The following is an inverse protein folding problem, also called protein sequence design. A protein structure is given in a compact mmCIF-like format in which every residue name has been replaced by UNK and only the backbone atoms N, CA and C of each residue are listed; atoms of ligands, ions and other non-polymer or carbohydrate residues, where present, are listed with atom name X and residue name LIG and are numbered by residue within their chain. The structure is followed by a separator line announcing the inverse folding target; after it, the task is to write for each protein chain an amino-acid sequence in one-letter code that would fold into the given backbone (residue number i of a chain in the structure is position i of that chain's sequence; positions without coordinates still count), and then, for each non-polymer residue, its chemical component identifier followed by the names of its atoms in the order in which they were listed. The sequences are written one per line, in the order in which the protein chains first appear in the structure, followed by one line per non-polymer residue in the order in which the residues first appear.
data_IF_988166823693
#
_entry.id   IF_988166823693
#
_cell.length_a   1.000
_cell.length_b   1.000
_cell.length_c   1.000
_cell.angle_alpha   90.00
_cell.angle_beta   90.00
_cell.angle_gamma   90.00
#
_symmetry.space_group_name_H-M   'P 1'
#
loop_
_entity.id
_entity.type
_entity.pdbx_description
1 polymer ?
#
# COMPACT_ATOMS: atom_id res chain seq x y z
N UNK A 1 7.50 -15.28 -25.05
CA UNK A 1 7.11 -14.47 -25.30
C UNK A 1 6.46 -13.61 -23.76
N UNK A 2 6.45 -12.09 -24.09
CA UNK A 2 5.76 -11.25 -22.66
C UNK A 2 4.84 -11.91 -23.14
N UNK A 3 3.88 -12.09 -21.44
CA UNK A 3 2.24 -12.41 -21.46
C UNK A 3 1.85 -11.22 -20.98
N UNK A 4 2.01 -10.58 -20.34
CA UNK A 4 0.81 -8.91 -20.50
C UNK A 4 2.33 -8.03 -20.22
N UNK A 5 3.06 -7.42 -21.38
CA UNK A 5 3.81 -6.23 -21.58
C UNK A 5 3.75 -4.99 -20.98
N UNK A 6 2.33 -4.71 -21.04
CA UNK A 6 2.11 -3.09 -20.44
C UNK A 6 1.81 -3.72 -18.60
N UNK A 7 1.23 -4.58 -18.24
CA UNK A 7 0.99 -4.86 -16.77
C UNK A 7 2.35 -4.84 -16.20
N UNK A 8 3.16 -5.66 -16.94
CA UNK A 8 4.58 -5.98 -16.37
C UNK A 8 5.26 -4.20 -16.52
N UNK A 9 5.08 -3.52 -17.60
CA UNK A 9 5.92 -1.95 -17.66
C UNK A 9 5.08 -1.17 -16.67
N UNK A 10 3.67 -1.40 -16.03
CA UNK A 10 3.26 -0.49 -15.11
C UNK A 10 3.49 -0.66 -13.95
N UNK A 11 3.75 -1.97 -13.31
CA UNK A 11 4.05 -2.76 -12.49
C UNK A 11 5.60 -2.52 -11.78
N UNK A 12 6.63 -2.26 -12.77
CA UNK A 12 7.49 -2.03 -12.88
C UNK A 12 8.04 -0.74 -12.25
N UNK A 13 6.88 0.04 -12.73
CA UNK A 13 7.02 1.87 -12.89
C UNK A 13 6.71 2.08 -11.33
N UNK A 14 5.02 1.43 -10.65
CA UNK A 14 4.68 1.26 -10.02
C UNK A 14 6.03 1.23 -8.25
N UNK A 15 6.91 -0.25 -8.46
CA UNK A 15 7.77 -0.39 -8.00
C UNK A 15 8.88 0.49 -7.69
N UNK A 16 9.23 0.64 -8.92
CA UNK A 16 10.48 1.76 -9.23
C UNK A 16 9.96 3.28 -8.17
N UNK A 17 8.89 4.19 -8.25
CA UNK A 17 8.38 5.20 -8.05
C UNK A 17 8.31 5.22 -6.12
N UNK A 18 7.04 3.78 -6.08
CA UNK A 18 7.54 3.39 -4.50
C UNK A 18 8.77 2.82 -3.74
N UNK A 19 9.58 2.78 -4.73
CA UNK A 19 11.42 2.39 -3.95
C UNK A 19 11.54 3.49 -3.75
N UNK A 20 11.95 4.42 -4.50
CA UNK A 20 11.95 5.87 -4.79
C UNK A 20 11.73 6.74 -3.08
N UNK A 21 10.59 6.48 -3.34
CA UNK A 21 9.82 7.32 -2.28
C UNK A 21 10.03 7.01 -0.93
N UNK A 22 9.71 5.35 -0.98
CA UNK A 22 10.01 4.62 0.07
C UNK A 22 11.56 5.03 1.01
N UNK A 23 12.54 5.09 -0.08
CA UNK A 23 14.04 5.41 0.56
C UNK A 23 14.14 6.81 0.93
N UNK A 24 13.46 7.34 -0.11
CA UNK A 24 13.18 8.72 0.45
C UNK A 24 12.85 9.41 1.97
N UNK A 25 11.93 8.54 2.11
CA UNK A 25 11.35 8.54 3.55
C UNK A 25 11.69 8.27 4.81
N UNK A 26 12.54 6.99 4.71
CA UNK A 26 13.53 6.41 5.16
C UNK A 26 14.27 7.32 5.56
N UNK A 27 15.32 7.76 4.84
CA UNK A 27 16.22 8.82 4.96
C UNK A 27 15.66 9.77 5.82
N UNK A 28 15.15 10.63 5.51
CA UNK A 28 14.73 11.21 6.13
C UNK A 28 13.54 11.23 7.46
N UNK A 29 13.48 9.45 7.68
CA UNK A 29 12.48 9.22 9.31
C UNK A 29 13.19 10.04 10.20
N UNK A 30 14.23 10.38 10.86
CA UNK A 30 14.52 11.54 11.64
C UNK A 30 14.33 11.18 13.36
N UNK A 31 13.96 10.12 13.01
CA UNK A 31 13.95 9.21 14.46
C UNK A 31 12.26 9.81 14.73
N UNK A 32 11.51 9.50 14.03
CA UNK A 32 9.42 9.87 13.60
C UNK A 32 9.59 8.25 12.86
N UNK A 33 9.11 7.07 14.25
CA UNK A 33 8.29 5.60 13.63
C UNK A 33 7.61 5.98 12.58
N UNK A 34 6.71 6.80 12.63
CA UNK A 34 5.38 6.66 12.04
C UNK A 34 5.89 7.04 10.68
N UNK A 35 7.00 7.63 10.17
CA UNK A 35 7.66 7.51 8.81
C UNK A 35 8.29 6.45 8.71
N UNK A 36 9.33 6.03 9.86
CA UNK A 36 9.63 4.42 9.19
C UNK A 36 8.61 3.40 9.09
N UNK A 37 7.43 3.26 9.66
CA UNK A 37 6.51 2.78 9.23
C UNK A 37 5.79 2.47 7.38
N UNK A 38 5.94 3.84 8.02
CA UNK A 38 5.42 4.42 6.32
C UNK A 38 6.43 4.03 5.05
N UNK A 39 7.41 4.55 5.18
CA UNK A 39 8.85 3.94 4.78
C UNK A 39 8.98 2.32 3.99
N UNK A 40 8.53 1.55 5.48
CA UNK A 40 8.36 0.02 5.41
C UNK A 40 7.29 -0.03 4.34
N UNK A 41 6.79 0.40 4.55
CA UNK A 41 5.16 -0.38 3.32
C UNK A 41 5.48 0.32 2.54
N UNK A 42 6.00 1.54 2.00
CA UNK A 42 6.54 1.99 0.51
C UNK A 42 7.49 0.77 -0.03
N UNK A 43 8.17 0.22 0.86
CA UNK A 43 9.04 -1.08 0.42
C UNK A 43 8.69 -1.91 0.05
N UNK A 44 7.80 -2.38 1.23
CA UNK A 44 7.29 -3.37 0.62
C UNK A 44 6.05 -3.39 -0.45
N UNK A 45 5.51 -2.20 -0.73
CA UNK A 45 4.55 -2.22 -1.76
C UNK A 45 5.68 -2.28 -3.04
N UNK A 46 6.60 -1.64 -3.46
CA UNK A 46 7.87 -1.43 -4.05
C UNK A 46 8.22 -3.01 -4.59
N UNK A 47 8.41 -4.03 -3.84
CA UNK A 47 8.67 -5.48 -3.57
C UNK A 47 7.40 -6.30 -4.40
N UNK A 48 6.23 -5.72 -3.38
CA UNK A 48 5.25 -6.27 -4.25
C UNK A 48 5.20 -6.36 -5.69
N UNK A 49 4.89 -5.18 -6.31
CA UNK A 49 4.80 -4.70 -7.66
C UNK A 49 5.75 -5.41 -8.39
N UNK A 50 7.22 -5.13 -7.82
CA UNK A 50 7.98 -5.69 -8.98
C UNK A 50 7.85 -7.47 -9.48
N UNK A 51 7.51 -8.30 -7.92
CA UNK A 51 7.27 -9.77 -7.87
C UNK A 51 5.83 -9.87 -8.84
N UNK A 52 5.09 -8.99 -8.87
CA UNK A 52 3.86 -9.16 -9.45
C UNK A 52 3.96 -8.59 -11.14
N UNK A 53 4.72 -7.90 -11.12
CA UNK A 53 5.00 -7.46 -12.56
C UNK A 53 5.51 -8.87 -13.29
N UNK A 54 6.56 -9.16 -12.32
CA UNK A 54 7.46 -10.39 -12.99
C UNK A 54 6.66 -11.52 -13.05
N UNK A 55 5.53 -11.77 -12.75
CA UNK A 55 4.39 -13.23 -12.44
C UNK A 55 3.58 -12.66 -14.17
N UNK A 56 2.98 -11.28 -14.10
CA UNK A 56 2.63 -11.04 -14.92
C UNK A 56 3.09 -11.02 -16.47
N UNK A 57 4.25 -10.78 -16.59
CA UNK A 57 4.94 -10.71 -17.41
C UNK A 57 5.45 -11.90 -18.21
N UNK A 58 5.76 -13.17 -17.19
CA UNK A 58 6.71 -14.23 -17.52
C UNK A 58 5.84 -15.65 -17.08
N UNK A 59 4.55 -15.19 -16.44
CA UNK A 59 4.18 -16.51 -15.99
C UNK A 59 4.72 -17.11 -15.15
N UNK A 60 5.10 -16.61 -14.34
CA UNK A 60 5.73 -17.55 -12.91
C UNK A 60 5.10 -18.15 -11.44
N UNK A 61 4.06 -18.68 -11.62
CA UNK A 61 3.47 -18.65 -10.84
C UNK A 61 4.15 -18.89 -9.35
N UNK A 62 4.99 -19.33 -9.12
CA UNK A 62 6.65 -19.30 -7.94
C UNK A 62 6.14 -18.18 -7.20
N UNK A 63 5.94 -17.04 -7.64
CA UNK A 63 6.02 -15.55 -7.43
C UNK A 63 4.38 -14.83 -6.84
N UNK A 64 3.95 -15.45 -7.10
CA UNK A 64 2.05 -15.28 -6.92
C UNK A 64 2.09 -14.67 -5.38
N UNK A 65 2.21 -16.21 -4.67
CA UNK A 65 2.22 -16.21 -3.41
C UNK A 65 3.26 -15.23 -2.47
N UNK A 66 4.65 -15.05 -2.80
CA UNK A 66 5.60 -14.13 -2.54
C UNK A 66 5.15 -12.60 -2.60
N UNK A 67 4.24 -12.04 -3.59
CA UNK A 67 3.16 -10.75 -3.59
C UNK A 67 2.70 -10.75 -2.71
N UNK A 68 1.74 -11.70 -2.52
CA UNK A 68 0.53 -11.80 -1.55
C UNK A 68 1.00 -11.38 -0.45
N UNK A 69 2.01 -12.37 0.29
CA UNK A 69 2.56 -11.81 1.64
C UNK A 69 3.33 -10.75 2.04
N UNK A 70 3.93 -10.24 0.68
CA UNK A 70 4.52 -8.97 0.89
C UNK A 70 3.74 -7.95 0.74
N UNK A 71 2.34 -7.38 0.21
CA UNK A 71 1.58 -6.88 0.36
C UNK A 71 0.75 -6.45 1.66
N UNK A 72 0.40 -7.83 2.19
CA UNK A 72 0.28 -7.75 3.80
C UNK A 72 1.32 -6.42 4.35
N UNK A 73 2.83 -6.79 4.31
CA UNK A 73 3.62 -5.98 5.06
C UNK A 73 3.16 -4.67 4.53
N UNK A 74 3.13 -4.15 3.54
CA UNK A 74 2.70 -2.83 3.40
C UNK A 74 1.59 -2.50 3.91
N UNK A 75 0.39 -3.03 3.59
CA UNK A 75 -1.03 -2.60 4.60
C UNK A 75 -0.90 -2.59 5.80
N UNK A 76 -0.25 -2.83 6.66
CA UNK A 76 0.85 -3.40 8.22
C UNK A 76 1.24 -1.87 8.60
N UNK A 77 2.09 -1.81 7.92
CA UNK A 77 3.18 -0.95 7.50
C UNK A 77 2.13 0.31 7.77
N UNK A 78 1.46 0.39 6.86
CA UNK A 78 0.42 1.69 6.77
C UNK A 78 0.19 2.16 7.68
N UNK A 79 -0.77 1.09 8.70
CA UNK A 79 -1.55 1.34 9.69
C UNK A 79 -0.55 1.68 10.50
N UNK A 80 0.34 1.16 11.11
CA UNK A 80 1.01 0.45 12.16
C UNK A 80 1.41 2.63 12.10
N UNK A 81 2.42 3.04 10.87
CA UNK A 81 3.12 4.27 10.66
C UNK A 81 1.92 5.68 11.21
N UNK A 82 0.30 5.16 10.40
CA UNK A 82 -0.79 5.82 10.49
C UNK A 82 -1.01 6.14 12.28
N UNK A 83 -0.92 4.89 13.05
CA UNK A 83 -1.54 5.12 14.43
C UNK A 83 -0.29 6.32 15.44
N UNK A 84 0.90 5.64 14.99
CA UNK A 84 2.06 6.45 15.45
C UNK A 84 1.91 7.76 15.39
N UNK A 85 1.39 8.27 14.23
CA UNK A 85 1.38 9.79 13.80
C UNK A 85 -0.05 10.12 14.68
N UNK A 86 -1.64 9.91 14.67
CA UNK A 86 -2.37 10.17 15.02
C UNK A 86 -2.94 9.39 16.53
N UNK A 87 -2.56 8.55 17.40
CA UNK A 87 -2.77 7.90 18.22
C UNK A 87 -1.57 7.97 19.51
N UNK A 88 -2.41 8.03 20.81
CA UNK A 88 -1.16 7.72 22.24
C UNK A 88 -1.87 6.83 22.79
N UNK A 89 -0.70 6.18 23.86
CA UNK A 89 -1.37 5.47 25.15
C UNK A 89 -2.13 4.16 23.78
N UNK A 90 -3.07 3.75 25.17
CA UNK A 90 -3.58 2.63 24.95
C UNK A 90 -4.27 2.36 23.53
N UNK A 91 -4.62 3.28 22.92
CA UNK A 91 -5.26 4.01 21.52
C UNK A 91 -4.24 3.32 20.23
N UNK A 92 -3.11 3.77 20.78
CA UNK A 92 -1.99 3.39 19.75
C UNK A 92 -1.55 1.79 19.74
N UNK A 93 -1.28 1.27 21.13
CA UNK A 93 -0.68 0.31 21.68
C UNK A 93 -2.02 -0.59 20.86
N UNK A 94 -3.67 -0.70 21.01
CA UNK A 94 -4.71 -0.94 20.36
C UNK A 94 -4.56 -1.21 18.94
N UNK A 95 -4.06 0.23 18.06
CA UNK A 95 -4.20 0.20 16.54
C UNK A 95 -3.02 -0.87 16.33
N UNK A 96 -1.50 -0.49 17.23
CA UNK A 96 -0.55 -1.20 16.73
C UNK A 96 -0.74 -3.01 16.72
N UNK A 97 -1.67 -3.09 17.80
CA UNK A 97 -1.88 -4.93 17.88
C UNK A 97 -2.65 -4.96 16.71
N UNK A 98 -3.43 -4.32 16.51
CA UNK A 98 -4.66 -5.02 15.21
C UNK A 98 -3.89 -4.68 14.16
N UNK A 99 -2.68 -4.12 13.91
CA UNK A 99 -2.15 -4.30 12.50
C UNK A 99 -1.20 -5.29 12.60
N UNK A 100 -0.53 -5.71 13.70
CA UNK A 100 -0.04 -6.85 13.78
C UNK A 100 -1.05 -8.10 13.60
N UNK A 101 -2.16 -8.02 14.11
CA UNK A 101 -3.19 -9.62 14.00
C UNK A 101 -3.91 -9.94 12.91
N UNK A 102 -4.15 -8.03 12.57
CA UNK A 102 -4.09 -8.37 10.81
C UNK A 102 -3.58 -8.80 10.14
N UNK A 103 -1.98 -8.60 10.15
CA UNK A 103 -1.21 -9.07 9.16
C UNK A 103 -0.92 -11.03 9.36
N UNK A 104 -0.80 -11.14 10.99
CA UNK A 104 -0.86 -12.46 11.71
C UNK A 104 -1.55 -13.33 10.35
N UNK A 105 -3.37 -12.62 10.51
CA UNK A 105 -4.59 -13.32 10.11
C UNK A 105 -4.55 -13.31 8.49
N UNK A 106 -3.97 -12.27 8.07
CA UNK A 106 -3.59 -12.29 6.60
C UNK A 106 -2.61 -13.26 6.00
N UNK A 107 -1.84 -13.47 6.80
CA UNK A 107 -0.84 -14.26 6.09
C UNK A 107 -1.25 -15.70 6.10
N UNK A 108 -1.64 -16.11 7.39
CA UNK A 108 -2.44 -17.12 7.62
C UNK A 108 -3.63 -17.76 7.00
N UNK A 109 -4.06 -16.81 6.04
CA UNK A 109 -5.25 -16.75 4.84
C UNK A 109 -4.68 -17.18 3.36
N UNK A 110 -3.75 -16.41 3.17
CA UNK A 110 -3.04 -16.55 2.15
C UNK A 110 -1.94 -17.85 2.00
N UNK A 111 -1.58 -18.19 3.04
CA UNK A 111 -0.95 -18.92 3.11
C UNK A 111 -1.36 -20.75 2.59
N UNK A 112 -2.85 -20.62 3.06
CA UNK A 112 -3.92 -21.79 2.43
C UNK A 112 -4.53 -21.27 1.24
N UNK A 113 -4.83 -20.29 1.01
CA UNK A 113 -5.62 -19.69 -0.01
C UNK A 113 -4.82 -18.13 -0.78
N UNK A 114 -4.62 -17.93 -1.96
CA UNK A 114 -3.79 -17.29 -2.19
C UNK A 114 -4.82 -16.28 -3.52
N UNK A 115 -5.87 -16.21 -3.37
CA UNK A 115 -7.06 -15.54 -4.26
C UNK A 115 -6.74 -14.37 -3.88
N UNK A 116 -6.57 -13.39 -5.25
CA UNK A 116 -6.38 -11.58 -4.97
C UNK A 116 -7.12 -11.08 -3.85
N UNK A 117 -8.55 -11.28 -3.79
CA UNK A 117 -9.85 -11.05 -3.34
C UNK A 117 -9.15 -10.84 -1.35
N UNK A 118 -8.00 -11.61 -1.25
CA UNK A 118 -7.64 -11.18 0.74
C UNK A 118 -6.88 -10.48 0.61
N UNK A 119 -5.78 -9.78 -0.92
CA UNK A 119 -5.31 -8.74 -0.50
C UNK A 119 -6.28 -7.82 -0.88
N UNK A 120 -7.66 -7.56 -1.20
CA UNK A 120 -8.09 -6.64 -1.76
C UNK A 120 -8.98 -6.18 -0.33
N UNK A 121 -9.54 -7.13 0.36
CA UNK A 121 -9.88 -7.37 2.04
C UNK A 121 -9.65 -6.57 2.91
N UNK A 122 -7.69 -7.31 2.81
CA UNK A 122 -6.75 -6.76 3.67
C UNK A 122 -6.41 -5.32 3.25
N UNK A 123 -5.85 -4.88 2.53
CA UNK A 123 -5.67 -3.15 1.99
C UNK A 123 -7.36 -2.33 2.22
N UNK A 124 -8.35 -3.09 1.74
CA UNK A 124 -9.34 -1.76 2.03
C UNK A 124 -9.62 -1.80 3.48
N UNK A 125 -9.61 -3.07 4.72
CA UNK A 125 -9.65 -2.62 5.70
C UNK A 125 -8.48 -1.71 6.18
N UNK A 126 -7.19 -1.85 5.92
CA UNK A 126 -6.47 -0.87 6.35
C UNK A 126 -6.95 0.06 5.96
N UNK A 127 -7.05 0.74 4.76
CA UNK A 127 -7.39 2.13 4.47
C UNK A 127 -8.89 2.45 4.72
N UNK A 128 -9.27 1.65 5.51
CA UNK A 128 -10.60 2.61 6.42
C UNK A 128 -10.22 2.85 7.60
N UNK A 129 -9.04 2.03 8.40
CA UNK A 129 -8.60 2.40 9.58
C UNK A 129 -7.46 3.09 9.66
N UNK A 130 -6.97 3.87 8.61
CA UNK A 130 -5.92 4.64 8.59
C UNK A 130 -6.84 6.05 7.92
N UNK A 131 -7.94 6.15 7.11
CA UNK A 131 -8.95 7.22 6.68
C UNK A 131 -9.52 7.51 7.92
N UNK A 132 -9.59 6.99 9.07
CA UNK A 132 -10.42 6.62 9.47
C UNK A 132 -9.46 7.82 11.15
N UNK A 133 -8.68 7.03 11.38
CA UNK A 133 -7.61 7.43 12.27
C UNK A 133 -6.79 9.68 12.17
N UNK A 134 -6.72 9.15 10.51
CA UNK A 134 -6.38 10.34 10.05
C UNK A 134 -7.63 11.62 9.86
N UNK A 135 -8.70 11.17 9.69
CA UNK A 135 -9.80 12.13 9.66
C UNK A 135 -10.09 12.31 11.39
N UNK A 136 -10.32 11.82 11.82
CA UNK A 136 -10.48 11.83 13.62
C UNK A 136 -9.10 12.79 13.72
N UNK A 137 -7.93 12.74 13.59
CA UNK A 137 -6.60 13.51 13.43
C UNK A 137 -6.58 14.76 12.16
N UNK A 138 -7.77 15.28 11.85
CA UNK A 138 -7.50 16.07 10.57
C UNK A 138 -6.30 16.94 10.75
N UNK A 139 -6.10 18.06 11.58
CA UNK A 139 -5.89 19.26 12.18
C UNK A 139 -4.35 18.99 11.91
N UNK A 140 -4.09 17.42 11.97
CA UNK A 140 -2.38 17.04 12.34
C UNK A 140 -1.77 17.23 10.71
N UNK A 141 -0.44 17.77 10.19
CA UNK A 141 -0.16 17.54 9.23
C UNK A 141 0.16 16.29 8.76
N UNK A 142 -0.16 16.71 7.07
CA UNK A 142 0.10 15.39 6.89
C UNK A 142 -1.12 14.37 6.43
N UNK A 143 -1.95 14.78 7.34
CA UNK A 143 -3.17 13.89 7.50
C UNK A 143 -4.61 13.83 6.53
N UNK A 144 -4.91 15.14 5.65
CA UNK A 144 -5.17 15.71 4.71
C UNK A 144 -4.61 14.28 3.34
N UNK A 145 -3.81 14.61 3.02
CA UNK A 145 -2.54 14.37 2.31
C UNK A 145 -2.72 12.72 2.15
N UNK A 146 -3.06 12.15 3.54
CA UNK A 146 -3.43 10.56 3.92
C UNK A 146 -4.49 10.23 3.43
N UNK A 147 -5.53 11.01 3.74
CA UNK A 147 -6.54 10.56 3.42
C UNK A 147 -7.05 10.87 1.61
N UNK A 148 -6.73 12.14 1.26
CA UNK A 148 -7.08 12.11 -0.21
C UNK A 148 -5.76 10.87 -1.11
N UNK A 149 -5.17 10.35 -0.11
CA UNK A 149 -4.25 9.24 -0.94
C UNK A 149 -4.96 7.90 -0.99
N UNK A 150 -6.05 8.01 0.62
CA UNK A 150 -6.57 6.66 0.62
C UNK A 150 -8.11 7.05 -0.22
N UNK A 151 -8.41 7.78 -0.85
CA UNK A 151 -9.73 8.43 -1.66
C UNK A 151 -9.33 7.69 -2.89
N UNK A 152 -7.77 8.10 -3.79
CA UNK A 152 -7.45 7.80 -4.85
C UNK A 152 -6.96 6.16 -5.10
N UNK A 153 -6.45 5.84 -3.88
CA UNK A 153 -6.11 4.18 -3.90
C UNK A 153 -7.81 3.22 -3.95
N UNK A 154 -8.69 3.93 -3.10
CA UNK A 154 -10.09 3.42 -3.50
C UNK A 154 -10.73 3.71 -4.74
N UNK A 155 -10.56 4.51 -5.64
CA UNK A 155 -10.73 5.40 -6.54
C UNK A 155 -10.13 4.27 -7.66
N UNK A 156 -8.92 4.07 -7.64
CA UNK A 156 -7.69 2.93 -8.17
C UNK A 156 -8.64 1.56 -8.12
N UNK A 157 -8.74 0.67 -6.48
CA UNK A 157 -9.78 0.05 -6.82
C UNK A 157 -11.06 -0.44 -7.48
N UNK A 158 -11.50 0.50 -7.46
CA UNK A 158 -12.75 0.60 -8.72
C UNK A 158 -12.74 0.76 -10.12
N UNK A 159 -11.82 1.28 -10.84
CA UNK A 159 -11.06 0.90 -11.44
C UNK A 159 -10.81 -0.43 -12.05
N UNK A 160 -9.74 -0.98 -11.08
CA UNK A 160 -9.49 -2.28 -11.17
C UNK A 160 -10.49 -3.15 -11.04
N UNK A 161 -11.77 -3.21 -10.48
CA UNK A 161 -12.51 -4.33 -10.31
C UNK A 161 -13.92 -4.17 -11.56
N UNK A 162 -13.77 -2.43 -12.12
CA UNK A 162 -14.48 -2.16 -13.08
C UNK A 162 -14.52 -3.68 -14.39
N UNK A 163 -13.46 -3.75 -14.59
CA UNK A 163 -13.05 -4.59 -15.88
C UNK A 163 -12.54 -3.37 -17.07
N UNK A 164 -13.15 -2.76 -17.07
CA UNK A 164 -12.68 -1.40 -17.98
C UNK A 164 -11.45 -1.79 -18.73
N UNK A 165 -11.53 -1.86 -20.10
CA UNK A 165 -9.93 -1.72 -20.57
C UNK A 165 -10.34 -0.53 -21.46
N UNK A 166 -9.09 0.29 -21.46
CA UNK A 166 -9.42 1.37 -22.31
C UNK A 166 -8.59 1.04 -23.86
N UNK A 167 -7.82 0.33 -23.55
CA UNK A 167 -7.24 -0.45 -25.10
C UNK A 167 -7.14 -1.76 -24.78
N UNK A 168 -7.07 -2.17 -26.03
CA UNK A 168 -6.10 -3.58 -26.64
C UNK A 168 -4.50 -4.13 -25.59
N UNK A 169 -4.20 -2.74 -25.79
CA UNK A 169 -3.10 -2.91 -25.02
C UNK A 169 -2.99 -2.49 -23.39
N UNK A 170 -3.71 -1.53 -23.13
CA UNK A 170 -3.95 -1.23 -21.46
C UNK A 170 -5.66 -1.65 -21.22
N UNK A 171 -5.57 -1.88 -20.36
CA UNK A 171 -6.31 -3.03 -19.37
C UNK A 171 -6.76 -2.18 -18.13
N UNK A 172 -7.94 -2.54 -16.89
CA UNK A 172 -7.87 -2.21 -16.03
C UNK A 172 -6.85 -2.60 -15.23
N UNK A 173 -6.26 -3.01 -15.22
CA UNK A 173 -4.72 -3.36 -14.46
C UNK A 173 -3.72 -2.06 -14.55
N UNK A 174 -3.63 -1.92 -15.93
CA UNK A 174 -3.01 -0.88 -15.98
C UNK A 174 -3.11 0.53 -15.70
N UNK A 175 -4.67 1.01 -15.79
CA UNK A 175 -4.84 1.98 -15.28
C UNK A 175 -5.19 1.70 -13.43
N UNK A 176 -5.17 0.90 -13.09
CA UNK A 176 -5.41 0.61 -11.56
C UNK A 176 -3.63 1.14 -10.93
N UNK A 177 -2.91 0.80 -11.91
CA UNK A 177 -1.58 1.05 -11.52
C UNK A 177 -1.13 2.79 -11.59
N UNK A 178 -1.54 3.37 -12.75
CA UNK A 178 -1.18 4.62 -13.28
C UNK A 178 -2.33 5.58 -11.91
N UNK A 179 -3.35 4.77 -11.61
CA UNK A 179 -4.05 5.70 -10.64
C UNK A 179 -3.39 5.62 -9.26
N UNK A 180 -3.24 4.73 -9.11
CA UNK A 180 -2.22 4.40 -7.97
C UNK A 180 -0.50 5.11 -7.93
N UNK A 181 -0.30 5.16 -8.93
CA UNK A 181 1.03 6.02 -8.74
C UNK A 181 0.25 7.85 -8.41
N UNK A 182 -0.56 8.15 -8.42
CA UNK A 182 -1.64 9.35 -7.78
C UNK A 182 -1.50 9.39 -6.47
N UNK A 183 -1.86 8.16 -5.94
CA UNK A 183 -1.95 7.83 -4.64
C UNK A 183 -0.67 7.68 -3.70
N UNK A 184 0.28 7.22 -4.50
CA UNK A 184 1.25 7.11 -4.22
C UNK A 184 2.03 8.78 -3.76
N UNK A 185 1.78 9.51 -4.76
CA UNK A 185 2.30 10.94 -4.31
C UNK A 185 1.58 11.51 -3.41
N UNK A 186 -0.03 11.53 -3.29
CA UNK A 186 -0.33 12.21 -1.98
C UNK A 186 0.10 11.66 -0.55
N UNK A 187 0.25 10.12 -0.88
CA UNK A 187 0.98 9.45 0.66
C UNK A 187 2.34 10.03 1.04
N UNK A 188 3.62 9.89 0.10
CA UNK A 188 4.47 10.67 0.24
C UNK A 188 4.74 11.66 0.52
N UNK A 189 3.95 12.54 0.35
CA UNK A 189 3.62 14.58 0.93
C UNK A 189 2.95 14.29 2.04
N UNK A 190 2.20 13.76 2.22
CA UNK A 190 1.37 13.24 4.01
C UNK A 190 2.55 12.87 4.88
N UNK A 191 3.24 11.90 4.19
CA UNK A 191 4.48 10.68 5.29
C UNK A 191 5.66 11.60 5.81
N UNK A 192 6.20 12.67 4.82
CA UNK A 192 6.67 13.94 5.07
C UNK A 192 6.91 14.66 5.87
N UNK A 193 5.18 14.72 6.46
CA UNK A 193 4.80 15.97 7.48
C UNK A 193 4.48 15.13 8.61
N UNK A 194 4.39 13.93 8.48
CA UNK A 194 4.04 13.26 10.21
C UNK A 194 5.39 12.99 10.95
N UNK A 195 4.44 13.33 11.99
CA UNK A 195 5.65 13.38 13.33
C UNK A 195 4.84 12.27 14.51
N UNK A 196 5.58 11.65 14.90
CA UNK A 196 5.08 10.36 16.25
C UNK A 196 4.27 11.44 17.06
N UNK A 197 3.29 10.77 17.76
CA UNK A 197 2.11 11.80 18.14
C UNK A 197 2.69 11.30 20.10
N UNK A 198 3.55 12.31 20.64
CA UNK A 198 4.02 12.16 21.83
C UNK A 198 2.67 12.56 22.57
#
# INVERSE_FOLDING_TARGET
MISEPMTLATDYILAAVAAVMGVLILRAAGGEDSRRWWGIAFIALALAAALGGTHHGFRLAALWKPTMLVLGVASAGMLAGSALATTRGRWRLALLALAAAKLAIYWIWVWRDDRFIWAVADTGSAFALVALAHLFAWRRPGSRWIVAGVAVSIAAAAVQASGVDLHRHFNHNDLYHLVQLGALVLYYRGVRMLADRR
#
